data_IF_196550569382
#
_entry.id   IF_196550569382
#
_cell.length_a   1.000
_cell.length_b   1.000
_cell.length_c   1.000
_cell.angle_alpha   90.00
_cell.angle_beta   90.00
_cell.angle_gamma   90.00
#
_symmetry.space_group_name_H-M   'P 1'
#
loop_
_entity.id
_entity.type
_entity.pdbx_description
1 polymer ?
#
# COMPACT_ATOMS: atom_id res chain seq x y z
N UNK A 1 -32.86 4.62 8.90
CA UNK A 1 -32.19 3.00 8.81
C UNK A 1 -31.45 3.47 7.57
N UNK A 2 -29.93 3.45 7.62
CA UNK A 2 -29.06 3.80 6.79
C UNK A 2 -29.20 2.46 5.69
N UNK A 3 -28.89 2.06 5.14
CA UNK A 3 -28.79 1.26 4.10
C UNK A 3 -26.95 0.37 4.55
N UNK A 4 -27.14 -0.93 4.77
CA UNK A 4 -25.88 -1.32 4.84
C UNK A 4 -25.06 -1.35 3.58
N UNK A 5 -25.64 -1.14 2.59
CA UNK A 5 -24.28 -0.58 1.14
C UNK A 5 -24.28 0.20 0.70
N UNK A 6 -24.98 1.43 1.54
CA UNK A 6 -24.63 2.70 1.95
C UNK A 6 -23.10 2.95 2.46
N UNK A 7 -23.48 2.61 3.46
CA UNK A 7 -22.18 2.51 4.40
C UNK A 7 -20.94 1.84 4.18
N UNK A 8 -21.26 0.86 3.19
CA UNK A 8 -19.63 0.20 2.15
C UNK A 8 -19.11 0.85 2.01
N UNK A 9 -20.14 1.50 0.61
CA UNK A 9 -19.58 2.62 -0.08
C UNK A 9 -18.81 4.20 0.26
N UNK A 10 -19.54 4.28 1.53
CA UNK A 10 -19.03 5.33 2.23
C UNK A 10 -17.63 5.16 2.45
N UNK A 11 -17.58 3.95 3.35
CA UNK A 11 -15.86 3.89 3.64
C UNK A 11 -15.62 3.31 2.31
N UNK A 12 -15.59 2.55 1.16
CA UNK A 12 -14.66 2.61 0.10
C UNK A 12 -14.21 3.80 0.03
N UNK A 13 -15.27 4.67 -0.06
CA UNK A 13 -14.66 6.21 -0.74
C UNK A 13 -13.57 6.86 -0.05
N UNK A 14 -13.79 6.74 1.60
CA UNK A 14 -13.60 7.32 2.38
C UNK A 14 -11.75 6.66 2.48
N UNK A 15 -11.66 5.25 2.56
CA UNK A 15 -10.50 4.94 2.41
C UNK A 15 -9.87 5.14 1.00
N UNK A 16 -10.21 5.39 -0.61
CA UNK A 16 -9.95 5.49 -1.63
C UNK A 16 -9.34 7.08 -1.08
N UNK A 17 -10.11 7.96 -0.71
CA UNK A 17 -9.53 9.23 -0.90
C UNK A 17 -8.31 9.28 0.10
N UNK A 18 -8.05 8.42 1.38
CA UNK A 18 -7.16 8.21 2.12
C UNK A 18 -5.80 7.55 0.95
N UNK A 19 -6.28 6.81 0.71
CA UNK A 19 -4.99 5.93 -0.31
C UNK A 19 -4.68 7.22 -1.43
N UNK A 20 -5.54 8.08 -1.88
CA UNK A 20 -4.94 8.76 -2.88
C UNK A 20 -3.86 10.24 -2.32
N UNK A 21 -4.63 10.08 -0.93
CA UNK A 21 -3.74 11.30 -0.46
C UNK A 21 -2.16 10.35 -0.03
N UNK A 22 -2.12 9.15 0.53
CA UNK A 22 -0.71 8.27 0.54
C UNK A 22 0.04 8.26 -0.88
N UNK A 23 -0.69 8.53 -1.67
CA UNK A 23 0.23 7.78 -3.10
C UNK A 23 0.62 9.32 -3.48
N UNK A 24 0.08 10.62 -3.29
CA UNK A 24 0.67 11.89 -3.61
C UNK A 24 1.76 12.13 -2.61
N UNK A 25 2.06 11.80 -1.27
CA UNK A 25 2.65 12.18 -0.53
C UNK A 25 3.96 11.24 -0.84
N UNK A 26 3.87 9.94 -1.52
CA UNK A 26 4.66 8.93 -1.55
C UNK A 26 5.27 9.68 -3.34
N UNK A 27 4.75 10.22 -4.18
CA UNK A 27 5.28 10.95 -5.16
C UNK A 27 5.61 11.88 -5.15
N UNK A 28 5.54 12.90 -4.24
CA UNK A 28 6.49 14.23 -3.29
C UNK A 28 7.20 13.74 -2.62
N UNK A 29 7.37 13.04 -1.54
CA UNK A 29 8.32 12.52 -0.72
C UNK A 29 9.49 11.71 -1.17
N UNK A 30 8.89 10.77 -2.16
CA UNK A 30 9.84 9.70 -2.20
C UNK A 30 10.19 9.36 -3.88
N UNK A 31 9.59 10.00 -4.83
CA UNK A 31 9.70 10.21 -6.00
C UNK A 31 8.84 9.25 -6.71
N UNK A 32 7.73 8.63 -6.04
CA UNK A 32 6.97 7.01 -7.15
C UNK A 32 6.41 7.55 -8.40
N UNK A 33 6.12 6.81 -8.79
CA UNK A 33 6.12 7.55 -10.33
C UNK A 33 4.81 7.90 -10.65
N UNK A 34 4.34 8.98 -11.07
CA UNK A 34 2.95 9.83 -10.50
C UNK A 34 1.91 8.66 -11.65
N UNK A 35 2.26 7.98 -12.67
CA UNK A 35 1.68 7.19 -13.31
C UNK A 35 0.86 6.51 -11.86
N UNK A 36 1.29 5.64 -10.98
CA UNK A 36 1.02 5.08 -9.91
C UNK A 36 -0.41 5.08 -9.57
N UNK A 37 -0.67 7.15 -9.34
CA UNK A 37 -1.90 8.13 -9.29
C UNK A 37 -3.14 7.11 -9.93
N UNK A 38 -2.58 7.54 -11.39
CA UNK A 38 -3.67 7.57 -12.43
C UNK A 38 -4.04 5.46 -12.42
N UNK A 39 -3.44 4.57 -12.12
CA UNK A 39 -3.44 3.41 -12.67
C UNK A 39 -4.47 2.93 -11.21
N UNK A 40 -4.11 3.36 -10.27
CA UNK A 40 -4.95 3.23 -8.95
C UNK A 40 -6.31 3.96 -8.93
N UNK A 41 -6.40 5.31 -9.43
CA UNK A 41 -7.60 5.64 -9.69
C UNK A 41 -8.40 4.80 -10.87
N UNK A 42 -8.02 3.69 -11.69
CA UNK A 42 -8.40 3.28 -12.68
C UNK A 42 -8.38 1.89 -11.58
N UNK A 43 -8.55 1.45 -10.74
CA UNK A 43 -9.17 0.49 -9.80
C UNK A 43 -7.56 -0.53 -9.97
N UNK A 44 -5.97 -0.29 -10.64
CA UNK A 44 -5.12 -1.31 -10.36
C UNK A 44 -4.22 -0.27 -9.84
N UNK A 45 -3.67 -1.81 -8.93
CA UNK A 45 -2.64 -1.88 -7.64
C UNK A 45 -1.07 -1.81 -8.78
N UNK A 46 -0.41 -1.38 -8.45
CA UNK A 46 1.13 -1.70 -8.86
C UNK A 46 1.79 -1.45 -7.72
N UNK A 47 3.28 -2.39 -7.84
CA UNK A 47 4.29 -2.19 -7.30
C UNK A 47 5.51 -2.22 -7.62
N UNK A 48 6.31 -1.54 -6.78
CA UNK A 48 8.12 -1.58 -7.18
C UNK A 48 8.88 -2.54 -6.52
N UNK A 49 9.68 -2.89 -7.40
CA UNK A 49 10.69 -4.04 -7.37
C UNK A 49 12.26 -3.82 -8.27
N UNK A 50 13.06 -4.12 -7.75
CA UNK A 50 14.13 -4.17 -8.53
C UNK A 50 14.74 -5.75 -9.52
N UNK A 51 15.05 -5.03 -10.53
CA UNK A 51 15.68 -5.85 -12.01
C UNK A 51 16.99 -5.74 -11.90
N UNK A 52 17.85 -6.70 -12.80
CA UNK A 52 19.11 -6.77 -13.18
C UNK A 52 20.12 -6.75 -11.73
N UNK A 53 19.57 -7.75 -10.61
CA UNK A 53 20.24 -7.93 -9.55
C UNK A 53 20.37 -7.10 -8.92
N UNK A 54 19.22 -6.02 -8.86
CA UNK A 54 19.42 -4.46 -7.74
C UNK A 54 19.54 -3.51 -8.43
N UNK A 55 19.50 -3.38 -9.57
CA UNK A 55 20.53 -2.27 -10.40
C UNK A 55 19.61 -1.33 -11.21
N UNK A 56 18.49 -1.77 -11.33
CA UNK A 56 17.54 -1.00 -11.99
C UNK A 56 16.15 -1.26 -10.96
N UNK A 57 15.35 0.47 -10.62
CA UNK A 57 14.01 0.31 -10.09
C UNK A 57 13.41 0.08 -11.37
N UNK A 58 12.15 -0.66 -10.70
CA UNK A 58 10.95 -0.79 -11.76
C UNK A 58 9.55 -0.92 -11.00
N UNK A 59 8.75 -0.53 -12.06
CA UNK A 59 7.34 -0.70 -11.45
C UNK A 59 6.59 -1.55 -12.20
N UNK A 60 5.52 -2.35 -12.01
CA UNK A 60 4.53 -3.09 -12.74
C UNK A 60 3.42 -3.49 -12.15
N UNK A 61 2.40 -4.00 -12.78
CA UNK A 61 1.10 -4.47 -12.08
C UNK A 61 1.29 -5.57 -11.50
N UNK A 62 0.85 -5.70 -9.81
CA UNK A 62 0.42 -7.06 -9.41
C UNK A 62 -0.18 -8.21 -9.85
N UNK A 63 -0.92 -7.89 -11.01
CA UNK A 63 -1.03 -9.09 -12.21
C UNK A 63 -0.16 -9.57 -12.81
N UNK A 64 1.07 -9.31 -13.00
CA UNK A 64 2.05 -9.63 -13.47
C UNK A 64 2.48 -10.84 -12.94
N UNK A 65 2.35 -10.86 -11.13
CA UNK A 65 2.49 -11.94 -10.52
C UNK A 65 1.15 -13.05 -9.98
N UNK A 66 0.58 -13.36 -10.57
CA UNK A 66 -0.45 -14.30 -9.78
C UNK A 66 -0.52 -14.24 -8.70
N UNK A 67 0.43 -14.54 -7.31
CA UNK A 67 0.63 -14.77 -6.46
C UNK A 67 0.52 -13.39 -5.20
N UNK A 68 0.57 -11.86 -5.89
CA UNK A 68 0.47 -11.23 -5.68
C UNK A 68 -0.84 -10.34 -5.45
N UNK A 69 -1.50 -10.32 -6.72
CA UNK A 69 -2.87 -10.20 -6.81
C UNK A 69 -3.85 -11.41 -6.19
N UNK A 70 -3.54 -12.30 -6.21
CA UNK A 70 -3.99 -13.34 -5.24
C UNK A 70 -4.06 -13.12 -3.88
N UNK A 71 -2.64 -12.71 -3.39
CA UNK A 71 -2.70 -12.37 -1.69
C UNK A 71 -3.11 -11.02 -1.29
N UNK A 72 -3.40 -9.96 -2.27
CA UNK A 72 -4.01 -8.97 -1.93
C UNK A 72 -5.32 -9.35 -1.66
N UNK A 73 -5.96 -9.87 -2.53
CA UNK A 73 -7.32 -9.82 -2.50
C UNK A 73 -7.68 -10.67 -1.93
N UNK A 74 -7.02 -11.97 -1.35
CA UNK A 74 -6.88 -12.71 0.02
C UNK A 74 -7.00 -11.34 1.00
N UNK A 75 -5.78 -10.53 1.34
CA UNK A 75 -6.03 -9.68 2.45
C UNK A 75 -6.87 -8.56 2.31
N UNK A 76 -7.42 -8.07 1.40
CA UNK A 76 -8.47 -6.98 1.13
C UNK A 76 -9.99 -7.79 2.04
N UNK A 77 -10.20 -8.64 1.63
CA UNK A 77 -11.36 -9.64 1.60
C UNK A 77 -11.16 -9.81 2.92
N UNK A 78 -10.49 -10.12 3.83
CA UNK A 78 -10.24 -10.87 5.03
C UNK A 78 -9.96 -9.66 6.09
N UNK A 79 -10.13 -8.30 5.89
CA UNK A 79 -9.46 -7.37 6.14
C UNK A 79 -10.26 -5.96 6.07
N UNK A 80 -10.75 -5.97 4.90
CA UNK A 80 -11.81 -5.02 4.51
C UNK A 80 -10.61 -3.39 4.42
N UNK A 81 -9.13 -3.69 4.32
CA UNK A 81 -8.63 -2.66 4.24
C UNK A 81 -8.24 -2.70 2.64
N UNK A 82 -7.70 -1.90 2.34
CA UNK A 82 -7.26 -0.85 1.04
C UNK A 82 -6.38 -1.14 0.96
N UNK A 83 -5.66 -1.85 -0.31
CA UNK A 83 -4.03 -2.15 -0.61
C UNK A 83 -4.13 -1.00 -1.95
N UNK A 84 -3.18 0.05 -1.71
CA UNK A 84 -2.78 1.03 -2.67
C UNK A 84 -1.29 1.46 -3.64
N UNK A 85 -0.14 0.06 -3.18
CA UNK A 85 1.13 0.17 -3.66
C UNK A 85 1.67 -0.92 -2.96
N UNK A 86 2.24 -1.90 -3.72
CA UNK A 86 3.55 -2.65 -2.92
C UNK A 86 4.44 -2.58 -3.21
N UNK A 87 6.01 -3.43 -2.31
CA UNK A 87 7.35 -3.10 -2.57
C UNK A 87 7.51 -4.56 -2.42
N UNK A 88 8.25 -4.94 -3.49
CA UNK A 88 8.95 -6.29 -3.66
C UNK A 88 10.53 -6.30 -3.10
N UNK A 89 10.77 -7.19 -2.14
CA UNK A 89 12.14 -7.17 -1.90
C UNK A 89 12.62 -8.83 -1.74
N UNK A 90 13.26 -9.12 -2.48
CA UNK A 90 13.87 -10.68 -2.51
C UNK A 90 12.00 -11.66 -2.14
N UNK A 91 12.40 -12.39 -1.20
CA UNK A 91 10.83 -13.37 -1.31
C UNK A 91 9.65 -12.86 -0.27
N UNK A 92 9.91 -12.23 -0.26
CA UNK A 92 8.75 -10.58 0.70
C UNK A 92 8.19 -9.36 -0.61
N UNK A 93 6.75 -9.43 -0.13
CA UNK A 93 6.13 -8.65 -0.34
C UNK A 93 5.53 -7.52 0.75
N UNK A 94 6.05 -6.09 0.98
CA UNK A 94 5.37 -5.33 1.56
C UNK A 94 3.99 -4.41 1.19
N UNK A 95 2.85 -4.80 0.97
CA UNK A 95 1.50 -3.79 1.15
C UNK A 95 1.57 -3.06 1.98
N UNK A 96 1.32 -1.69 0.99
CA UNK A 96 1.10 -0.46 2.22
C UNK A 96 -0.46 -0.33 1.49
N UNK A 97 -1.61 0.00 2.78
CA UNK A 97 -2.65 -0.28 2.81
C UNK A 97 -3.35 0.49 3.55
N UNK A 98 -4.86 1.02 3.69
CA UNK A 98 -5.36 1.70 4.41
C UNK A 98 -6.31 1.18 5.05
N UNK A 99 -6.00 1.01 6.70
CA UNK A 99 -7.18 0.63 7.38
C UNK A 99 -8.16 0.78 6.85
N UNK A 100 -9.26 -0.39 7.61
CA UNK A 100 -11.25 -0.35 7.26
C UNK A 100 -10.89 1.10 8.70
N UNK A 101 -12.04 1.68 8.09
CA UNK A 101 -12.21 3.50 9.34
C UNK A 101 -13.15 1.73 10.68
N UNK A 102 -13.11 2.42 11.45
CA UNK A 102 -13.33 2.03 12.71
C UNK A 102 -14.40 2.68 13.29
N UNK A 103 -15.57 1.74 13.51
CA UNK A 103 -17.28 2.60 13.35
C UNK A 103 -16.92 2.60 14.71
N UNK A 104 -16.29 2.75 16.07
CA UNK A 104 -16.26 3.54 17.39
C UNK A 104 -15.43 4.73 17.14
N UNK A 105 -14.59 5.16 16.23
CA UNK A 105 -14.07 6.04 16.30
C UNK A 105 -14.66 7.22 15.31
N UNK A 106 -14.64 8.69 16.03
CA UNK A 106 -15.34 9.63 15.27
C UNK A 106 -14.14 9.66 13.76
N UNK A 107 -14.30 10.86 13.16
CA UNK A 107 -13.64 11.30 11.89
C UNK A 107 -12.23 11.81 12.53
N UNK A 108 -11.90 12.47 13.29
CA UNK A 108 -10.94 13.19 13.91
C UNK A 108 -10.31 11.92 14.46
N UNK A 109 -10.40 10.88 15.11
CA UNK A 109 -9.98 9.93 15.78
C UNK A 109 -9.59 9.00 14.95
N UNK A 110 -10.25 9.06 13.67
CA UNK A 110 -10.21 8.13 12.67
C UNK A 110 -8.88 8.20 11.79
N UNK A 111 -8.88 9.58 11.19
CA UNK A 111 -7.99 10.74 10.67
C UNK A 111 -6.70 10.09 11.48
N UNK A 112 -6.29 10.69 12.59
CA UNK A 112 -5.31 10.37 13.36
C UNK A 112 -4.50 8.83 13.59
N UNK A 113 -5.41 7.82 13.62
CA UNK A 113 -5.05 6.86 13.64
C UNK A 113 -4.39 6.30 11.98
N UNK A 114 -5.12 6.68 11.08
CA UNK A 114 -4.21 6.84 9.65
C UNK A 114 -3.47 7.72 9.39
N UNK A 115 -3.04 8.52 10.54
CA UNK A 115 -1.47 9.39 10.53
C UNK A 115 -0.65 8.26 10.84
N UNK A 116 -0.89 7.74 11.69
CA UNK A 116 0.04 6.97 12.24
C UNK A 116 0.42 5.61 10.91
N UNK A 117 -0.64 5.58 9.93
CA UNK A 117 -0.14 4.17 9.29
C UNK A 117 0.73 4.67 8.33
N UNK A 118 0.85 6.64 8.21
CA UNK A 118 1.15 7.06 6.69
C UNK A 118 3.06 7.08 6.89
N UNK A 119 3.52 6.54 5.41
CA UNK A 119 4.46 7.43 5.48
C UNK A 119 5.12 8.31 5.84
N UNK A 120 5.89 8.52 7.15
CA UNK A 120 6.80 10.12 7.38
C UNK A 120 7.62 10.41 6.54
N UNK A 121 8.33 11.50 6.43
CA UNK A 121 9.51 11.91 5.68
C UNK A 121 10.97 11.11 5.73
N UNK A 122 11.05 10.24 7.05
CA UNK A 122 12.01 9.40 6.70
C UNK A 122 11.79 8.53 6.02
N UNK A 123 10.68 8.35 5.71
CA UNK A 123 10.48 6.87 5.23
C UNK A 123 10.22 5.65 6.19
N UNK A 124 9.43 5.74 7.35
CA UNK A 124 8.99 5.01 8.08
C UNK A 124 7.58 4.52 7.82
N UNK A 125 7.15 3.56 7.47
CA UNK A 125 5.84 3.23 6.99
C UNK A 125 5.10 2.14 7.57
N UNK A 126 3.59 2.36 8.10
CA UNK A 126 3.15 0.78 8.43
C UNK A 126 2.62 0.10 7.48
N UNK A 127 2.78 -0.77 7.57
CA UNK A 127 2.85 -2.16 6.23
C UNK A 127 2.46 -3.12 6.35
N UNK A 128 2.12 -4.06 5.78
CA UNK A 128 1.78 -5.83 5.94
C UNK A 128 2.88 -6.32 5.23
N UNK A 129 3.64 -6.88 5.80
CA UNK A 129 4.69 -8.04 4.93
C UNK A 129 4.49 -9.22 5.17
N UNK A 130 4.44 -9.46 3.68
CA UNK A 130 3.53 -11.19 3.69
C UNK A 130 5.37 -11.68 2.49
N UNK A 131 5.63 -12.67 3.71
CA UNK A 131 7.00 -13.67 3.63
C UNK A 131 6.55 -15.01 2.40
N UNK A 132 6.50 -14.67 1.09
CA UNK A 132 6.16 -16.14 0.22
C UNK A 132 7.43 -17.47 0.71
N UNK A 133 8.61 -17.16 1.53
CA UNK A 133 9.69 -18.52 1.84
C UNK A 133 9.00 -18.97 2.76
N UNK A 134 8.24 -18.27 3.56
CA UNK A 134 8.00 -18.83 5.07
C UNK A 134 6.89 -17.73 5.55
N UNK A 135 5.13 -18.36 4.91
CA UNK A 135 4.63 -17.63 5.30
C UNK A 135 4.19 -17.19 6.58
N UNK A 136 4.35 -18.04 7.99
CA UNK A 136 4.34 -18.30 9.32
C UNK A 136 5.13 -16.93 9.66
N UNK A 137 6.03 -15.85 8.80
CA UNK A 137 6.87 -15.12 9.40
C UNK A 137 6.50 -13.48 8.69
N UNK A 138 4.96 -13.89 8.18
CA UNK A 138 4.40 -12.55 7.86
C UNK A 138 3.66 -12.01 8.68
N UNK A 139 3.92 -10.72 8.72
CA UNK A 139 3.60 -9.41 9.82
C UNK A 139 2.98 -8.45 9.76
N UNK A 140 2.45 -7.72 10.14
CA UNK A 140 2.24 -6.18 10.18
C UNK A 140 3.53 -5.41 10.80
N UNK A 141 3.42 -3.89 10.61
CA UNK A 141 5.00 -3.84 11.11
C UNK A 141 5.54 -2.63 10.21
N UNK A 142 6.32 -2.07 10.92
CA UNK A 142 7.20 -0.79 10.27
C UNK A 142 7.68 -0.95 9.56
N UNK A 143 8.05 -0.54 7.85
CA UNK A 143 9.44 -0.58 7.06
C UNK A 143 9.74 0.76 7.28
N UNK A 144 11.02 0.76 7.08
CA UNK A 144 11.90 1.42 6.17
C UNK A 144 11.45 1.62 4.64
N UNK A 145 11.23 2.74 3.63
CA UNK A 145 11.33 2.73 2.32
C UNK A 145 12.22 3.86 1.97
N UNK A 146 12.51 4.09 0.60
CA UNK A 146 13.14 5.50 0.16
C UNK A 146 13.12 4.77 -1.35
N UNK A 147 13.18 6.07 -2.18
CA UNK A 147 13.11 6.49 -3.53
C UNK A 147 14.88 5.53 -4.28
N UNK A 148 14.26 4.86 -5.68
CA UNK A 148 15.37 4.03 -5.77
C UNK A 148 15.94 5.09 -7.14
N UNK A 149 16.82 5.77 -6.40
CA UNK A 149 17.46 6.83 -7.75
C UNK A 149 16.46 7.56 -8.61
N UNK A 150 16.08 7.92 -9.71
CA UNK A 150 15.42 8.58 -10.71
C UNK A 150 14.55 7.51 -11.18
N UNK A 151 14.05 6.08 -10.86
CA UNK A 151 13.38 4.94 -11.63
C UNK A 151 11.98 5.41 -11.30
N UNK A 152 11.71 6.49 -10.32
CA UNK A 152 10.29 6.48 -10.03
C UNK A 152 9.90 5.06 -8.74
N UNK A 153 10.92 4.03 -9.21
CA UNK A 153 10.54 3.36 -7.97
C UNK A 153 10.73 3.34 -6.18
N UNK A 154 10.42 2.60 -5.08
CA UNK A 154 10.30 2.58 -3.98
C UNK A 154 10.75 1.72 -3.36
N UNK A 155 12.08 1.59 -2.52
CA UNK A 155 12.49 0.37 -1.87
C UNK A 155 12.51 -0.01 -0.67
N UNK A 156 12.33 -1.28 -0.26
CA UNK A 156 12.57 -1.15 1.09
C UNK A 156 14.25 -1.33 1.89
N UNK A 157 14.46 -0.59 2.36
CA UNK A 157 15.85 -0.18 3.35
C UNK A 157 15.87 -1.05 4.62
N UNK A 158 16.67 -1.85 4.92
CA UNK A 158 16.89 -2.67 6.35
C UNK A 158 16.91 -4.08 6.00
#
# INVERSE_FOLDING_TARGET
MVNKSDLEKKCNDEMKKESIFRIKELIKNFNLNPNVLKYFEEGKIYYSYLTAGGVIGSIDTIDYDSRYSKFINEFEEKTGHMVYHAIETGNVLSILFVSVPNEELNDEEQKSEWEYERATKDGIVYCFVKNFASPELSEAGDIFISSYGDSGALVRIG
#
